data_IF_917159473387
#
_entry.id   IF_917159473387
#
_cell.length_a   1.000
_cell.length_b   1.000
_cell.length_c   1.000
_cell.angle_alpha   90.00
_cell.angle_beta   90.00
_cell.angle_gamma   90.00
#
_symmetry.space_group_name_H-M   'P 1'
#
loop_
_entity.id
_entity.type
_entity.pdbx_description
1 polymer ?
#
# COMPACT_ATOMS: atom_id res chain seq x y z
N UNK A 1 0.15 10.54 -16.13
CA UNK A 1 -0.75 10.15 -14.89
C UNK A 1 -0.22 10.86 -14.01
N UNK A 2 -1.08 10.84 -12.75
CA UNK A 2 -0.32 11.78 -11.58
C UNK A 2 -1.11 11.11 -10.22
N UNK A 3 -0.68 10.47 -9.30
CA UNK A 3 -1.52 9.54 -7.72
C UNK A 3 -1.07 10.99 -6.82
N UNK A 4 -1.80 10.92 -6.00
CA UNK A 4 -2.21 11.63 -4.98
C UNK A 4 -1.79 11.58 -3.60
N UNK A 5 -1.40 10.01 -3.73
CA UNK A 5 -0.45 9.27 -2.60
C UNK A 5 0.55 8.55 -3.02
N UNK A 6 1.76 8.32 -2.03
CA UNK A 6 2.63 7.53 -2.21
C UNK A 6 2.19 5.79 -2.74
N UNK A 7 3.22 4.97 -3.53
CA UNK A 7 2.77 3.78 -3.95
C UNK A 7 2.58 3.09 -2.62
N UNK A 8 1.47 2.42 -2.30
CA UNK A 8 1.31 1.16 -2.12
C UNK A 8 2.27 0.17 -1.89
N UNK A 9 2.85 -0.53 -0.98
CA UNK A 9 3.72 -1.51 -0.93
C UNK A 9 3.66 -2.41 0.29
N UNK A 10 2.97 -2.14 1.24
CA UNK A 10 2.58 -2.81 2.18
C UNK A 10 1.13 -3.04 2.61
N UNK A 11 0.66 -4.07 3.20
CA UNK A 11 -0.72 -4.03 3.17
C UNK A 11 -0.95 -3.16 5.09
N UNK A 12 -2.22 -3.02 5.47
CA UNK A 12 -2.54 -2.14 6.42
C UNK A 12 -3.23 -3.04 7.51
N UNK A 13 -2.19 -3.20 9.05
CA UNK A 13 -2.66 -3.40 10.21
C UNK A 13 -3.64 -2.69 10.88
N UNK A 14 -4.38 -1.44 10.20
CA UNK A 14 -5.12 -0.50 11.00
C UNK A 14 -6.57 -0.14 10.23
N UNK A 15 -7.02 -1.15 9.91
CA UNK A 15 -8.42 -1.56 8.83
C UNK A 15 -8.24 -0.44 7.81
N UNK A 16 -7.72 -0.28 7.13
CA UNK A 16 -7.86 0.38 6.07
C UNK A 16 -7.46 -0.83 4.74
N UNK A 17 -8.39 -1.41 3.70
CA UNK A 17 -8.69 -2.68 3.18
C UNK A 17 -7.59 -2.43 2.48
N UNK A 18 -6.13 -3.10 2.39
CA UNK A 18 -4.92 -3.01 1.37
C UNK A 18 -4.71 -4.44 0.95
N UNK A 19 -4.54 -5.05 -0.62
CA UNK A 19 -4.29 -6.58 -0.83
C UNK A 19 -3.21 -6.86 0.08
N UNK A 20 -2.83 -7.90 -0.76
CA UNK A 20 -1.67 -8.45 -0.01
C UNK A 20 -0.79 -8.18 -0.77
N UNK A 21 0.91 -8.16 -0.55
CA UNK A 21 2.29 -7.73 -1.21
C UNK A 21 2.42 -7.59 -2.48
N UNK A 22 1.94 -9.34 -2.97
CA UNK A 22 2.32 -10.16 -4.34
C UNK A 22 1.20 -9.43 -5.12
N UNK A 23 -0.11 -8.47 -5.02
CA UNK A 23 -1.26 -8.15 -5.28
C UNK A 23 -1.01 -6.57 -5.79
N UNK A 24 -0.06 -6.46 -5.06
CA UNK A 24 0.27 -4.50 -5.21
C UNK A 24 1.53 -4.60 -6.15
N UNK A 25 0.43 -4.18 -7.18
CA UNK A 25 1.68 -3.64 -8.54
C UNK A 25 2.97 -2.42 -8.24
N UNK A 26 3.09 -2.35 -7.35
CA UNK A 26 3.93 -1.03 -7.03
C UNK A 26 5.04 -2.42 -6.33
N UNK A 27 5.07 -2.85 -5.59
CA UNK A 27 5.79 -4.34 -5.11
C UNK A 27 6.71 -4.95 -6.30
N UNK A 28 5.95 -5.20 -7.50
CA UNK A 28 6.62 -6.11 -8.53
C UNK A 28 6.76 -5.52 -9.46
N UNK A 29 7.34 -4.25 -9.86
CA UNK A 29 7.16 -3.31 -11.04
C UNK A 29 7.97 -1.77 -10.37
N UNK A 30 8.88 -1.26 -11.28
CA UNK A 30 9.43 0.26 -10.85
C UNK A 30 8.47 1.20 -11.68
N UNK A 31 8.58 2.24 -11.32
CA UNK A 31 7.72 3.31 -11.59
C UNK A 31 7.46 3.51 -13.61
N UNK A 32 8.31 3.28 -13.73
CA UNK A 32 8.49 3.44 -15.56
C UNK A 32 7.71 2.09 -16.31
N UNK A 33 8.10 1.20 -15.59
CA UNK A 33 7.59 -0.29 -15.96
C UNK A 33 6.04 -0.08 -15.68
N UNK A 34 5.44 0.31 -14.46
CA UNK A 34 3.81 0.24 -14.37
C UNK A 34 3.53 1.41 -15.38
N UNK A 35 4.45 2.86 -15.90
CA UNK A 35 3.71 3.86 -16.47
C UNK A 35 3.34 3.10 -17.89
N UNK A 36 4.57 2.46 -18.65
CA UNK A 36 4.05 1.61 -19.93
C UNK A 36 3.05 0.76 -19.58
N UNK A 37 3.07 -0.32 -18.24
CA UNK A 37 1.83 -1.19 -17.90
C UNK A 37 0.51 -0.63 -18.62
N UNK A 38 0.22 0.96 -17.97
CA UNK A 38 -1.35 1.39 -17.74
C UNK A 38 -1.11 2.30 -19.07
N UNK A 39 -0.83 2.30 -20.26
CA UNK A 39 -0.39 3.03 -21.18
C UNK A 39 -0.10 4.42 -21.29
N UNK A 40 0.79 5.40 -20.00
CA UNK A 40 0.59 6.75 -20.08
C UNK A 40 2.17 6.83 -20.18
N UNK A 41 2.09 8.33 -20.69
CA UNK A 41 3.56 8.87 -21.41
C UNK A 41 4.79 9.16 -19.69
N UNK A 42 3.96 9.33 -18.97
CA UNK A 42 4.70 9.14 -17.40
C UNK A 42 3.32 8.91 -16.17
N UNK A 43 4.42 8.45 -15.25
CA UNK A 43 3.59 8.41 -13.76
C UNK A 43 4.59 8.95 -12.77
N UNK A 44 4.03 8.96 -11.78
CA UNK A 44 4.01 10.00 -10.71
C UNK A 44 3.74 9.76 -9.70
N UNK A 45 4.20 9.71 -8.27
CA UNK A 45 3.24 9.64 -6.59
C UNK A 45 4.02 10.46 -6.60
N UNK A 46 2.88 11.11 -5.53
CA UNK A 46 3.38 12.21 -3.72
C UNK A 46 4.36 11.47 -3.31
N UNK A 47 5.24 11.99 -3.24
CA UNK A 47 6.25 12.27 -2.10
C UNK A 47 5.89 11.82 -0.60
N UNK A 48 6.46 10.67 0.50
CA UNK A 48 5.98 10.17 1.57
C UNK A 48 6.31 11.60 2.53
N UNK A 49 7.55 12.73 2.45
CA UNK A 49 7.60 13.72 3.13
C UNK A 49 6.58 14.80 2.59
N UNK A 50 6.20 15.16 0.70
CA UNK A 50 5.08 15.70 0.60
C UNK A 50 3.61 15.38 1.19
N UNK A 51 3.16 13.91 1.76
CA UNK A 51 1.84 13.48 2.25
C UNK A 51 2.25 13.64 3.76
N UNK A 52 3.24 13.69 4.54
CA UNK A 52 3.36 13.96 5.79
C UNK A 52 2.82 15.52 5.90
N UNK A 53 3.80 16.51 5.25
CA UNK A 53 3.75 17.82 4.80
C UNK A 53 2.34 18.56 4.83
N UNK A 54 1.34 17.52 4.25
CA UNK A 54 -0.30 18.38 4.03
C UNK A 54 -0.99 17.65 5.40
N UNK A 55 -0.40 16.75 5.45
CA UNK A 55 -1.15 15.86 6.81
C UNK A 55 -1.67 17.27 7.99
N UNK A 56 -0.57 17.77 8.19
CA UNK A 56 -0.39 18.96 9.76
C UNK A 56 -1.31 18.02 10.31
N UNK A 57 -0.61 17.08 11.54
CA UNK A 57 -1.68 16.32 12.01
C UNK A 57 -1.40 17.49 13.76
N UNK A 58 -2.82 18.17 13.13
CA UNK A 58 -2.89 18.46 14.55
C UNK A 58 -2.75 18.07 15.89
N UNK A 59 -2.53 16.56 16.27
CA UNK A 59 -2.63 15.73 17.38
C UNK A 59 -2.13 14.83 17.28
N UNK A 60 -0.78 14.31 16.14
CA UNK A 60 0.37 13.22 16.71
C UNK A 60 1.31 13.16 15.20
N UNK A 61 1.08 11.98 15.11
CA UNK A 61 1.66 11.11 13.91
C UNK A 61 1.11 10.80 12.77
N UNK A 62 1.33 11.36 11.32
CA UNK A 62 0.48 10.55 10.34
C UNK A 62 1.75 9.25 9.86
N UNK A 63 0.36 8.18 9.93
CA UNK A 63 0.63 6.80 9.89
C UNK A 63 1.05 6.66 8.18
N UNK A 64 2.15 6.35 7.60
CA UNK A 64 2.89 5.86 6.27
C UNK A 64 3.29 4.30 6.70
N UNK A 65 3.08 3.58 7.32
CA UNK A 65 3.24 2.71 7.01
C UNK A 65 2.81 1.59 5.75
N UNK A 66 1.51 1.61 5.35
CA UNK A 66 1.41 1.17 3.90
C UNK A 66 2.29 1.38 2.91
N UNK A 67 2.94 2.70 2.98
CA UNK A 67 3.85 2.94 1.90
C UNK A 67 5.24 2.49 1.98
N UNK A 68 5.82 2.14 3.62
CA UNK A 68 6.80 2.45 4.22
C UNK A 68 7.34 1.41 4.61
N UNK A 69 6.29 0.15 5.41
CA UNK A 69 6.43 -1.00 5.92
C UNK A 69 6.92 -0.51 7.79
N UNK A 70 6.96 0.99 7.86
CA UNK A 70 7.18 1.29 9.26
C UNK A 70 5.89 1.93 9.80
N UNK A 71 5.29 1.08 10.65
CA UNK A 71 4.22 0.98 11.60
C UNK A 71 4.27 1.78 12.96
N UNK A 72 3.53 2.29 13.45
CA UNK A 72 3.81 2.93 14.78
C UNK A 72 3.75 2.01 16.24
N UNK A 73 3.47 0.66 15.78
CA UNK A 73 3.53 -0.39 16.39
C UNK A 73 3.95 -1.57 15.75
N UNK A 74 4.77 -2.72 16.56
CA UNK A 74 4.80 -4.09 16.02
C UNK A 74 3.58 -4.64 15.33
N UNK A 75 4.20 -5.10 13.92
CA UNK A 75 3.04 -5.68 12.98
C UNK A 75 3.23 -7.17 13.12
N UNK A 76 2.27 -7.87 12.68
CA UNK A 76 2.72 -9.54 12.44
C UNK A 76 3.96 -9.75 11.73
N UNK A 77 4.69 -10.86 12.16
CA UNK A 77 6.00 -11.00 11.15
C UNK A 77 6.05 -12.54 10.33
N UNK A 78 4.26 -12.36 10.10
CA UNK A 78 4.30 -13.63 9.33
C UNK A 78 4.61 -13.49 7.52
N UNK A 79 5.81 -14.42 6.88
CA UNK A 79 6.61 -14.19 6.07
C UNK A 79 5.89 -14.38 4.76
N UNK A 80 4.41 -14.13 4.51
CA UNK A 80 3.54 -13.37 4.02
C UNK A 80 2.44 -13.26 4.45
N UNK A 81 1.88 -11.96 4.84
CA UNK A 81 0.50 -11.63 4.89
C UNK A 81 -0.54 -11.76 3.64
N UNK A 82 -0.74 -12.51 3.82
CA UNK A 82 -2.35 -12.70 3.12
C UNK A 82 -3.68 -12.23 3.70
N UNK A 83 -4.27 -11.12 2.41
CA UNK A 83 -5.53 -10.40 3.09
C UNK A 83 -6.24 -11.29 3.49
N UNK A 84 -7.08 -12.37 2.71
CA UNK A 84 -7.83 -13.25 2.97
C UNK A 84 -7.33 -14.72 3.81
N UNK A 85 -6.59 -14.23 4.96
CA UNK A 85 -6.11 -15.48 5.74
C UNK A 85 -6.98 -15.91 6.85
N UNK A 86 -8.02 -14.75 7.10
CA UNK A 86 -9.26 -14.77 7.97
C UNK A 86 -10.44 -14.87 7.71
N UNK A 87 -11.06 -15.10 5.57
CA UNK A 87 -11.46 -14.83 4.89
C UNK A 87 -12.45 -16.48 5.16
N UNK A 88 -13.29 -16.81 5.44
CA UNK A 88 -14.02 -17.90 4.70
C UNK A 88 -13.99 -18.05 2.84
N UNK A 89 -13.44 -19.55 2.91
CA UNK A 89 -13.22 -19.77 2.02
C UNK A 89 -14.52 -19.31 0.99
N UNK A 90 -14.68 -18.84 -0.16
CA UNK A 90 -15.56 -18.06 -0.83
C UNK A 90 -15.60 -19.53 -2.07
N UNK A 91 -16.68 -20.90 -1.47
CA UNK A 91 -16.84 -21.92 -2.53
C UNK A 91 -16.26 -23.13 -2.09
N UNK A 92 -16.99 -23.74 -1.56
CA UNK A 92 -17.09 -25.25 -0.89
C UNK A 92 -18.51 -24.94 -1.12
N UNK A 93 -19.11 -25.07 -1.74
CA UNK A 93 -20.49 -25.62 -1.89
C UNK A 93 -20.68 -26.25 -3.54
N UNK A 94 -21.32 -27.67 -3.63
CA UNK A 94 -21.35 -27.95 -4.70
C UNK A 94 -23.25 -27.39 -4.56
#
# INVERSE_FOLDING_TARGET
MRVSCPPFRHPCFFGTDIDSTENLIACQMSIDEIARKIGVDSLGYLSIEGVQSIAKPKFGHFCVGCFTGKYPIETPTCEVYDKFQFELPTGETD
#
